data_IF_049239779363
#
_entry.id   IF_049239779363
#
_cell.length_a   1.000
_cell.length_b   1.000
_cell.length_c   1.000
_cell.angle_alpha   90.00
_cell.angle_beta   90.00
_cell.angle_gamma   90.00
#
_symmetry.space_group_name_H-M   'P 1'
#
loop_
_entity.id
_entity.type
_entity.pdbx_description
1 polymer ?
#
# COMPACT_ATOMS: atom_id res chain seq x y z
N UNK A 1 -2.46 -2.36 -29.03
CA UNK A 1 -2.12 -2.88 -27.34
C UNK A 1 -0.54 -3.31 -27.31
N UNK A 2 -0.26 -3.94 -28.63
CA UNK A 2 1.11 -4.70 -28.41
C UNK A 2 2.41 -3.82 -28.49
N UNK A 3 2.63 -3.09 -27.58
CA UNK A 3 3.34 -1.95 -27.45
C UNK A 3 3.35 -0.54 -26.33
N UNK A 4 2.35 -1.38 -25.34
CA UNK A 4 2.66 -0.72 -23.79
C UNK A 4 3.79 -0.61 -22.98
N UNK A 5 4.54 0.46 -23.20
CA UNK A 5 5.32 1.05 -21.80
C UNK A 5 5.70 1.15 -20.85
N UNK A 6 5.50 -0.30 -20.12
CA UNK A 6 5.61 -0.04 -18.35
C UNK A 6 6.33 0.77 -17.82
N UNK A 7 6.25 1.96 -17.10
CA UNK A 7 7.12 2.58 -16.19
C UNK A 7 7.12 1.90 -14.48
N UNK A 8 7.73 0.89 -14.56
CA UNK A 8 8.16 -0.04 -13.58
C UNK A 8 9.65 0.55 -13.02
N UNK A 9 10.45 1.41 -13.34
CA UNK A 9 11.52 1.60 -12.62
C UNK A 9 11.75 2.19 -11.54
N UNK A 10 10.92 2.49 -10.58
CA UNK A 10 10.56 2.76 -9.31
C UNK A 10 10.84 1.22 -8.79
N UNK A 11 9.58 0.26 -9.05
CA UNK A 11 9.52 -0.93 -8.60
C UNK A 11 10.34 -1.96 -8.60
N UNK A 12 11.20 -1.95 -9.60
CA UNK A 12 12.26 -2.62 -9.92
C UNK A 12 13.97 -2.00 -9.16
N UNK A 13 14.01 -0.64 -8.98
CA UNK A 13 14.68 -0.44 -7.96
C UNK A 13 14.64 -0.39 -6.62
N UNK A 14 13.58 -1.02 -5.97
CA UNK A 14 13.10 -1.25 -4.83
C UNK A 14 13.07 -2.59 -4.71
N UNK A 15 13.28 -3.83 -6.04
CA UNK A 15 13.78 -5.18 -5.92
C UNK A 15 12.67 -5.74 -6.43
N UNK A 16 11.19 -5.45 -6.37
CA UNK A 16 10.13 -5.72 -7.23
C UNK A 16 10.50 -6.79 -8.24
N UNK A 17 9.84 -7.74 -8.51
CA UNK A 17 9.98 -8.51 -9.41
C UNK A 17 9.11 -8.27 -10.64
N UNK A 18 9.68 -8.48 -11.72
CA UNK A 18 8.79 -8.17 -13.23
C UNK A 18 8.22 -9.51 -13.50
N UNK A 19 7.32 -9.90 -14.39
CA UNK A 19 7.14 -10.64 -15.48
C UNK A 19 7.52 -10.59 -16.74
N UNK A 20 7.60 -11.75 -17.38
CA UNK A 20 8.26 -11.91 -18.89
C UNK A 20 7.80 -11.01 -19.88
N UNK A 21 7.02 -10.01 -19.85
CA UNK A 21 6.60 -8.89 -20.29
C UNK A 21 6.72 -7.35 -19.37
N UNK A 22 7.58 -7.64 -18.65
CA UNK A 22 7.60 -6.02 -18.08
C UNK A 22 6.83 -5.53 -17.08
N UNK A 23 5.95 -6.00 -16.66
CA UNK A 23 5.15 -5.53 -15.70
C UNK A 23 5.13 -6.24 -14.33
N UNK A 24 4.67 -5.51 -13.41
CA UNK A 24 5.17 -5.91 -11.71
C UNK A 24 4.36 -6.98 -11.78
N UNK A 25 5.42 -7.94 -10.85
CA UNK A 25 4.14 -9.00 -10.25
C UNK A 25 3.79 -8.79 -9.31
N UNK A 26 2.10 -8.70 -9.18
CA UNK A 26 1.53 -8.88 -7.75
C UNK A 26 0.83 -9.99 -7.55
N UNK A 27 0.00 -9.60 -6.07
CA UNK A 27 -0.74 -10.96 -5.52
C UNK A 27 -2.06 -10.73 -6.02
N UNK A 28 -3.04 -11.36 -5.84
CA UNK A 28 -4.53 -11.11 -5.71
C UNK A 28 -4.91 -9.55 -4.74
N UNK A 29 -4.25 -9.48 -3.97
CA UNK A 29 -4.32 -8.04 -3.37
C UNK A 29 -3.32 -6.72 -3.67
N UNK A 30 -2.83 -6.93 -4.77
CA UNK A 30 -1.81 -5.79 -5.11
C UNK A 30 -0.84 -6.15 -4.71
N UNK A 31 -0.39 -6.79 -3.56
CA UNK A 31 0.99 -6.54 -3.11
C UNK A 31 2.07 -7.17 -4.35
N UNK A 32 3.06 -6.62 -4.16
CA UNK A 32 4.50 -6.69 -5.18
C UNK A 32 5.28 -7.67 -4.33
N UNK A 33 6.56 -8.74 -4.56
CA UNK A 33 7.45 -9.43 -3.96
C UNK A 33 8.33 -8.72 -3.20
N UNK A 34 7.84 -7.42 -2.84
CA UNK A 34 8.80 -6.65 -2.36
C UNK A 34 7.89 -6.00 -0.71
N UNK A 35 8.14 -6.33 0.47
CA UNK A 35 6.83 -5.95 1.47
C UNK A 35 6.87 -4.73 1.53
N UNK A 36 5.68 -4.48 1.88
CA UNK A 36 5.09 -2.73 1.65
C UNK A 36 5.25 -1.94 0.45
N UNK A 37 5.65 -2.77 -0.50
CA UNK A 37 5.36 -2.34 -1.72
C UNK A 37 4.12 -2.75 -2.33
N UNK A 38 3.35 -1.93 -3.50
CA UNK A 38 2.21 -2.39 -3.87
C UNK A 38 2.00 -2.02 -5.18
N UNK A 39 1.23 -2.42 -6.37
CA UNK A 39 0.96 -1.53 -8.00
C UNK A 39 -0.10 -2.31 -7.97
N UNK A 40 -0.63 -1.12 -8.59
CA UNK A 40 -2.10 -1.27 -9.10
C UNK A 40 -1.75 -0.55 -10.86
N UNK A 41 -3.38 -0.96 -11.61
CA UNK A 41 -3.16 -0.13 -13.09
C UNK A 41 -2.04 -1.00 -14.29
N UNK A 42 -2.41 0.35 -14.81
CA UNK A 42 -1.27 -0.36 -16.16
C UNK A 42 0.02 -0.95 -16.43
N UNK A 43 0.80 -1.18 -15.04
CA UNK A 43 1.74 -1.28 -14.67
C UNK A 43 1.67 -2.50 -13.93
N UNK A 44 0.93 -3.26 -14.32
CA UNK A 44 0.88 -4.66 -13.62
C UNK A 44 -0.18 -5.58 -14.79
N UNK A 45 -0.13 -6.79 -14.30
CA UNK A 45 -0.67 -8.44 -15.01
C UNK A 45 -2.27 -7.68 -15.17
N UNK A 46 -2.69 -7.52 -16.11
CA UNK A 46 -3.99 -6.74 -16.37
C UNK A 46 -4.59 -5.61 -17.50
N UNK A 47 -5.67 -5.84 -17.86
CA UNK A 47 -6.34 -5.29 -19.03
C UNK A 47 -5.92 -3.69 -18.54
N UNK A 48 -5.05 -2.36 -19.26
CA UNK A 48 -5.05 -1.39 -19.42
C UNK A 48 -6.46 -0.79 -19.55
N UNK A 49 -7.57 -1.00 -18.50
CA UNK A 49 -8.98 -0.02 -18.31
C UNK A 49 -8.91 0.61 -17.17
N UNK A 50 -9.64 2.14 -17.17
CA UNK A 50 -9.52 3.01 -16.67
C UNK A 50 -10.18 2.25 -15.15
N UNK A 51 -11.12 1.45 -15.19
CA UNK A 51 -11.93 0.88 -14.01
C UNK A 51 -11.60 -0.33 -13.14
N UNK A 52 -10.96 -1.19 -14.30
CA UNK A 52 -9.89 -1.62 -14.15
C UNK A 52 -8.88 -1.61 -12.73
N UNK A 53 -8.37 -0.43 -13.40
CA UNK A 53 -6.96 0.13 -12.75
C UNK A 53 -7.78 0.89 -11.23
N UNK A 54 -8.53 1.25 -11.16
CA UNK A 54 -9.17 2.20 -10.70
C UNK A 54 -9.97 1.04 -9.39
N UNK A 55 -10.23 -0.29 -9.44
CA UNK A 55 -10.81 -1.30 -8.61
C UNK A 55 -9.23 -1.89 -7.99
N UNK A 56 -7.94 -2.12 -8.97
CA UNK A 56 -7.13 -2.57 -8.10
C UNK A 56 -6.54 -1.20 -7.24
N UNK A 57 -6.78 -0.22 -7.44
CA UNK A 57 -6.14 0.84 -6.46
C UNK A 57 -6.71 0.55 -5.09
N UNK A 58 -8.30 0.45 -5.24
CA UNK A 58 -9.07 0.25 -4.05
C UNK A 58 -8.66 -0.95 -3.56
N UNK A 59 -8.56 -2.20 -4.13
CA UNK A 59 -7.50 -3.60 -3.78
C UNK A 59 -6.77 -3.47 -2.55
N UNK A 60 -5.73 -2.28 -3.37
CA UNK A 60 -3.79 -2.01 -3.24
C UNK A 60 -4.24 -1.25 -1.55
N UNK A 61 -4.91 -0.07 -1.50
CA UNK A 61 -5.51 0.55 -0.06
C UNK A 61 -6.20 -0.21 0.78
N UNK A 62 -6.96 -1.33 0.49
CA UNK A 62 -7.46 -2.29 1.69
C UNK A 62 -6.53 -2.94 1.74
N UNK A 63 -5.63 -3.35 1.10
CA UNK A 63 -4.44 -4.01 1.69
C UNK A 63 -3.12 -3.47 2.25
N UNK A 64 -2.74 -2.40 1.83
CA UNK A 64 -2.13 -1.28 2.97
C UNK A 64 -2.34 -1.27 3.89
N UNK A 65 -3.96 -1.08 4.30
CA UNK A 65 -4.43 -0.68 5.54
C UNK A 65 -4.83 -1.62 6.65
N UNK A 66 -4.75 -3.15 5.47
CA UNK A 66 -4.40 -4.57 6.78
C UNK A 66 -3.41 -4.29 7.06
N UNK A 67 -2.30 -4.29 6.46
CA UNK A 67 -0.77 -4.22 6.44
C UNK A 67 -0.02 -3.72 7.66
N UNK A 68 -0.76 -1.99 7.49
CA UNK A 68 -0.40 -1.59 8.88
C UNK A 68 -1.38 -1.37 10.27
N UNK A 69 -2.54 -2.07 10.05
CA UNK A 69 -2.88 -2.56 11.19
C UNK A 69 -2.36 -3.68 11.69
N UNK A 70 -2.27 -4.84 10.81
CA UNK A 70 -1.14 -5.90 11.80
C UNK A 70 -0.04 -5.41 12.40
N UNK A 71 0.79 -4.25 11.58
CA UNK A 71 2.04 -3.57 12.41
C UNK A 71 1.76 -3.31 13.17
N UNK A 72 0.65 -2.65 13.26
CA UNK A 72 0.22 -1.81 14.58
C UNK A 72 0.08 -2.36 16.42
N UNK A 73 -0.31 -3.98 15.50
CA UNK A 73 -0.89 -4.25 16.42
C UNK A 73 0.52 -5.56 16.80
N UNK A 74 1.60 -5.71 15.52
CA UNK A 74 2.34 -7.04 16.93
C UNK A 74 2.93 -5.55 17.10
N UNK A 75 3.60 -4.23 17.10
CA UNK A 75 4.16 -3.26 17.97
C UNK A 75 3.62 -2.67 18.97
N UNK A 76 2.31 -3.00 19.23
CA UNK A 76 1.39 -2.40 20.26
C UNK A 76 1.61 -0.85 20.47
N UNK A 77 1.53 -0.23 18.77
CA UNK A 77 1.77 0.86 18.31
C UNK A 77 0.28 1.76 18.04
N UNK A 78 -0.88 0.89 18.27
CA UNK A 78 -2.28 1.66 18.52
C UNK A 78 -2.50 1.99 19.43
N UNK A 79 -2.46 3.48 18.68
CA UNK A 79 -2.99 4.53 20.30
C UNK A 79 -4.39 4.05 20.92
N UNK A 80 -4.37 3.14 22.34
CA UNK A 80 -5.70 3.29 23.39
C UNK A 80 -6.07 5.09 22.85
N UNK A 81 -7.00 5.85 22.09
CA UNK A 81 -7.66 6.74 22.93
C UNK A 81 -8.60 6.50 24.33
N UNK A 82 -7.54 6.76 25.43
CA UNK A 82 -8.88 6.85 27.15
C UNK A 82 -10.23 8.22 26.83
N UNK A 83 -10.33 7.76 27.13
CA UNK A 83 -11.98 8.34 27.30
C UNK A 83 -11.90 10.13 27.58
N UNK A 84 -10.90 10.24 28.34
CA UNK A 84 -10.44 12.20 28.55
C UNK A 84 -10.22 12.73 27.50
N UNK A 85 -9.93 11.86 26.36
CA UNK A 85 -9.11 12.45 25.56
C UNK A 85 -10.45 12.50 24.04
N UNK A 86 -10.93 11.65 23.96
CA UNK A 86 -12.04 12.25 23.22
C UNK A 86 -13.38 13.37 23.54
N UNK A 87 -12.77 13.83 24.95
CA UNK A 87 -13.67 14.72 25.68
C UNK A 87 -13.02 16.59 24.50
N UNK A 88 -11.86 16.52 24.85
CA UNK A 88 -10.93 17.60 24.36
C UNK A 88 -10.63 17.66 23.22
N UNK A 89 -11.11 17.09 21.58
CA UNK A 89 -10.75 17.58 20.71
C UNK A 89 -8.93 17.24 19.86
N UNK A 90 -8.33 16.56 21.19
CA UNK A 90 -6.56 17.06 21.30
C UNK A 90 -6.53 16.15 20.53
N UNK A 91 -5.69 15.47 19.58
CA UNK A 91 -5.07 14.69 18.66
C UNK A 91 -3.72 14.66 18.77
N UNK A 92 -3.05 15.66 19.92
CA UNK A 92 -1.55 15.58 20.21
C UNK A 92 -1.62 14.95 21.74
N UNK A 93 -0.77 14.22 22.26
CA UNK A 93 -0.68 13.77 23.72
C UNK A 93 0.21 14.95 24.11
N UNK A 94 -0.11 15.63 25.03
CA UNK A 94 1.11 16.33 26.32
C UNK A 94 1.91 15.34 26.70
N UNK A 95 3.54 15.51 26.27
CA UNK A 95 4.64 15.18 26.42
C UNK A 95 5.49 14.07 25.13
N UNK A 96 4.71 14.03 24.03
CA UNK A 96 5.04 13.40 22.98
C UNK A 96 6.57 14.63 22.10
N UNK A 97 6.85 15.41 23.06
CA UNK A 97 8.54 15.71 22.69
C UNK A 97 9.60 15.33 23.25
N UNK A 98 10.03 14.33 22.00
CA UNK A 98 11.84 13.79 23.39
C UNK A 98 11.32 12.30 23.08
N UNK A 99 11.31 11.76 21.95
CA UNK A 99 11.85 10.27 21.62
C UNK A 99 12.12 10.26 20.19
#
# INVERSE_FOLDING_TARGET
TRGDVYHTELAEGLGAELDNVGQIRVDEQMRTTVPHVYAAGCVTPANCQMIIAAGQGATAAQAINRDLFEESLRNHSLRQFREVQLHEEETVPEGAGNV
#
